data_IF_788339095278
#
_entry.id   IF_788339095278
#
_cell.length_a   1.000
_cell.length_b   1.000
_cell.length_c   1.000
_cell.angle_alpha   90.00
_cell.angle_beta   90.00
_cell.angle_gamma   90.00
#
_symmetry.space_group_name_H-M   'P 1'
#
loop_
_entity.id
_entity.type
_entity.pdbx_description
1 polymer ?
#
# COMPACT_ATOMS: atom_id res chain seq x y z
N UNK A 1 -0.49 32.87 -3.06
CA UNK A 1 -1.94 32.35 -2.80
C UNK A 1 -2.22 31.14 -3.00
N UNK A 2 -1.10 30.97 -4.52
CA UNK A 2 -1.43 29.02 -4.77
C UNK A 2 -1.15 27.77 -3.99
N UNK A 3 -0.07 28.04 -2.86
CA UNK A 3 0.32 27.21 -2.73
C UNK A 3 -0.38 27.15 -0.71
N UNK A 4 -1.19 27.30 -0.29
CA UNK A 4 -2.10 26.95 0.66
C UNK A 4 -3.17 26.38 0.33
N UNK A 5 -3.74 26.61 -0.75
CA UNK A 5 -4.62 25.63 -1.44
C UNK A 5 -4.62 24.45 -1.68
N UNK A 6 -3.44 24.37 -2.51
CA UNK A 6 -3.04 22.87 -2.80
C UNK A 6 -3.11 21.82 -1.62
N UNK A 7 -2.27 22.44 -0.49
CA UNK A 7 -2.01 21.47 0.65
C UNK A 7 -3.10 21.56 1.73
N UNK A 8 -4.22 22.42 1.47
CA UNK A 8 -5.51 22.01 1.70
C UNK A 8 -6.34 21.07 1.21
N UNK A 9 -6.04 20.46 0.04
CA UNK A 9 -6.61 19.67 -0.69
C UNK A 9 -6.10 18.49 -0.77
N UNK A 10 -4.77 18.26 -0.29
CA UNK A 10 -4.09 17.41 -0.15
C UNK A 10 -4.12 16.65 1.39
N UNK A 11 -4.62 17.49 2.44
CA UNK A 11 -4.73 16.76 3.57
C UNK A 11 -6.25 16.64 3.86
N UNK A 12 -7.03 17.26 3.10
CA UNK A 12 -8.43 16.92 3.29
C UNK A 12 -8.81 15.66 2.38
N UNK A 13 -7.72 15.35 1.33
CA UNK A 13 -8.51 14.19 0.85
C UNK A 13 -7.60 13.01 1.64
N UNK A 14 -6.25 13.03 2.47
CA UNK A 14 -5.81 12.33 3.33
C UNK A 14 -6.88 12.06 4.75
N UNK A 15 -7.92 12.78 5.08
CA UNK A 15 -8.85 12.67 6.47
C UNK A 15 -9.55 11.92 5.67
N UNK A 16 -10.15 12.33 4.52
CA UNK A 16 -11.43 11.58 4.01
C UNK A 16 -11.43 9.84 3.99
N UNK A 17 -9.83 10.09 3.21
CA UNK A 17 -9.20 8.55 2.91
C UNK A 17 -9.03 7.65 4.09
N UNK A 18 -8.66 8.57 5.67
CA UNK A 18 -8.45 8.09 6.87
C UNK A 18 -10.17 7.58 7.42
N UNK A 19 -10.70 8.46 7.56
CA UNK A 19 -12.40 8.47 7.66
C UNK A 19 -13.11 7.18 7.33
N UNK A 20 -12.72 7.20 6.06
CA UNK A 20 -13.65 6.06 5.09
C UNK A 20 -12.98 4.52 5.81
N UNK A 21 -11.98 4.40 6.02
CA UNK A 21 -11.34 3.06 6.92
C UNK A 21 -11.66 3.21 8.24
N UNK A 22 -11.48 3.87 8.50
CA UNK A 22 -11.89 3.74 10.58
C UNK A 22 -13.33 3.18 10.65
N UNK A 23 -13.99 3.83 9.78
CA UNK A 23 -15.50 3.98 9.76
C UNK A 23 -16.08 2.54 9.40
N UNK A 24 -15.17 2.12 8.37
CA UNK A 24 -15.75 0.82 8.17
C UNK A 24 -15.08 -0.30 8.77
N UNK A 25 -16.28 -1.13 9.32
CA UNK A 25 -16.28 -2.46 10.43
C UNK A 25 -15.67 -3.56 9.79
N UNK A 26 -14.44 -4.17 10.46
CA UNK A 26 -13.88 -5.50 9.95
C UNK A 26 -14.62 -6.28 9.13
N UNK A 27 -16.18 -6.74 9.82
CA UNK A 27 -17.01 -7.58 9.42
C UNK A 27 -17.08 -7.66 8.13
N UNK A 28 -17.89 -5.99 7.56
CA UNK A 28 -18.09 -5.75 6.34
C UNK A 28 -16.68 -6.00 5.09
N UNK A 29 -15.26 -5.82 5.34
CA UNK A 29 -14.39 -5.54 4.61
C UNK A 29 -13.52 -6.96 4.71
N UNK A 30 -13.67 -7.46 5.37
CA UNK A 30 -13.11 -8.99 5.66
C UNK A 30 -13.79 -10.50 6.15
N UNK A 31 -14.87 -10.79 5.92
CA UNK A 31 -15.43 -11.86 5.95
C UNK A 31 -14.83 -12.71 6.07
N UNK A 32 -14.95 -13.73 6.52
CA UNK A 32 -14.32 -15.16 6.00
C UNK A 32 -14.50 -16.00 4.94
N UNK A 33 -15.70 -15.91 4.60
CA UNK A 33 -16.47 -16.64 3.88
C UNK A 33 -16.22 -16.23 1.64
N UNK A 34 -15.75 -14.72 2.01
CA UNK A 34 -15.51 -14.58 0.59
C UNK A 34 -15.04 -13.14 0.53
N UNK A 35 -13.23 -13.55 0.60
CA UNK A 35 -12.60 -12.05 0.22
C UNK A 35 -12.96 -11.47 -1.20
N UNK A 36 -13.64 -10.37 -1.13
CA UNK A 36 -13.78 -9.63 -2.14
C UNK A 36 -12.69 -8.95 -2.99
N UNK A 37 -11.74 -9.97 -3.74
CA UNK A 37 -11.23 -9.69 -4.15
C UNK A 37 -11.44 -8.85 -5.72
N UNK A 38 -11.96 -8.02 -6.10
CA UNK A 38 -12.09 -7.39 -7.11
C UNK A 38 -11.21 -7.69 -8.35
N UNK A 39 -9.66 -7.66 -8.18
CA UNK A 39 -8.81 -8.02 -8.86
C UNK A 39 -9.20 -9.30 -9.50
N UNK A 40 -9.30 -10.29 -8.66
CA UNK A 40 -9.23 -11.89 -9.15
C UNK A 40 -10.69 -11.74 -9.47
N UNK A 41 -11.48 -11.12 -9.43
CA UNK A 41 -12.49 -11.25 -9.94
C UNK A 41 -12.76 -10.66 -11.54
N UNK A 42 -11.75 -9.26 -11.30
CA UNK A 42 -11.69 -8.84 -13.45
C UNK A 42 -10.70 -9.50 -14.02
N UNK A 43 -9.49 -9.90 -13.10
CA UNK A 43 -8.37 -10.28 -14.26
C UNK A 43 -8.45 -11.89 -14.70
N UNK A 44 -8.93 -12.56 -13.12
CA UNK A 44 -8.88 -13.67 -13.36
C UNK A 44 -7.60 -14.30 -12.26
N UNK A 45 -6.91 -13.53 -11.83
CA UNK A 45 -5.41 -13.23 -11.76
C UNK A 45 -5.28 -13.06 -9.94
N UNK A 46 -4.72 -13.96 -9.33
CA UNK A 46 -4.84 -13.45 -7.65
C UNK A 46 -3.59 -12.05 -7.47
N UNK A 47 -4.34 -11.19 -7.01
CA UNK A 47 -3.81 -9.82 -6.51
C UNK A 47 -2.33 -10.33 -5.85
N UNK A 48 -1.17 -9.85 -6.78
CA UNK A 48 0.23 -10.16 -6.09
C UNK A 48 0.28 -9.13 -5.30
N UNK A 49 -0.30 -7.62 -4.98
CA UNK A 49 -0.26 -6.77 -3.92
C UNK A 49 -1.76 -6.79 -2.85
N UNK A 50 -1.84 -8.45 -2.82
CA UNK A 50 -2.80 -8.70 -1.68
C UNK A 50 -2.62 -8.41 -0.59
N UNK A 51 -3.56 -8.30 0.58
CA UNK A 51 -3.60 -7.55 1.62
C UNK A 51 -3.06 -6.23 2.16
N UNK A 52 -3.20 -5.46 1.21
CA UNK A 52 -3.09 -4.27 1.45
C UNK A 52 -4.15 -3.59 1.68
N UNK A 53 -4.68 -3.60 1.63
CA UNK A 53 -6.42 -2.79 2.32
C UNK A 53 -6.60 -3.85 3.71
N UNK A 54 -6.13 -4.70 4.15
CA UNK A 54 -6.13 -5.16 5.18
C UNK A 54 -5.06 -4.89 6.51
N UNK A 55 -3.46 -4.64 5.67
CA UNK A 55 -2.65 -3.98 6.58
C UNK A 55 -2.75 -2.54 6.76
N UNK A 56 -3.52 -1.97 6.13
CA UNK A 56 -3.98 -0.11 6.33
C UNK A 56 -4.86 0.01 7.36
N UNK A 57 -6.11 -1.31 6.99
CA UNK A 57 -6.47 -1.45 8.28
C UNK A 57 -5.83 -1.64 9.48
N UNK A 58 -5.35 -2.19 9.84
CA UNK A 58 -4.24 -3.03 10.82
C UNK A 58 -3.40 -1.79 11.44
N UNK A 59 -2.86 -0.88 10.64
CA UNK A 59 -2.27 0.25 10.57
C UNK A 59 -2.66 1.33 11.64
N UNK A 60 -4.21 1.33 10.85
CA UNK A 60 -4.90 2.16 12.05
C UNK A 60 -5.12 1.94 12.72
N UNK A 61 -5.48 0.85 13.05
CA UNK A 61 -6.12 0.14 14.61
C UNK A 61 -4.18 -0.23 15.55
N UNK A 62 -3.61 0.54 15.09
CA UNK A 62 -2.02 0.37 15.18
C UNK A 62 -1.55 -1.29 16.01
N UNK A 63 -1.91 -1.96 15.40
CA UNK A 63 -1.69 -3.88 14.71
C UNK A 63 -0.33 -3.64 13.82
N UNK A 64 0.89 -2.92 14.34
CA UNK A 64 1.64 -2.98 13.04
C UNK A 64 2.50 -4.39 13.10
N UNK A 65 2.20 -5.20 13.88
CA UNK A 65 3.29 -6.88 13.69
C UNK A 65 1.96 -8.01 12.57
N UNK A 66 0.64 -7.26 12.94
CA UNK A 66 -0.78 -7.80 12.17
C UNK A 66 -0.50 -7.02 10.44
N UNK A 67 -0.36 -5.87 10.59
CA UNK A 67 -0.42 -5.33 9.74
C UNK A 67 1.21 -6.06 8.02
N UNK A 68 2.16 -6.20 8.88
CA UNK A 68 3.42 -6.58 8.65
C UNK A 68 3.11 -7.67 7.93
N UNK A 69 2.30 -8.90 8.68
CA UNK A 69 1.92 -9.85 8.42
C UNK A 69 0.99 -10.08 6.77
N UNK A 70 0.31 -8.70 6.72
CA UNK A 70 -0.60 -8.84 5.45
C UNK A 70 0.45 -8.23 4.49
N UNK A 71 0.83 -7.29 4.33
CA UNK A 71 1.73 -6.68 3.58
C UNK A 71 2.69 -5.84 3.95
N UNK A 72 4.22 -6.14 3.88
CA UNK A 72 5.48 -5.27 4.64
C UNK A 72 5.55 -4.15 4.28
N UNK A 73 5.18 -3.85 2.85
CA UNK A 73 5.34 -2.49 2.42
C UNK A 73 4.05 -1.32 3.32
N UNK A 74 3.40 -1.95 3.54
CA UNK A 74 2.32 -0.79 3.64
C UNK A 74 2.87 -0.53 5.18
N UNK A 75 3.02 -0.81 6.39
CA UNK A 75 3.57 -0.43 7.33
C UNK A 75 5.28 1.36 7.34
N UNK A 76 5.66 0.48 6.01
CA UNK A 76 6.86 1.46 5.69
C UNK A 76 6.18 2.38 4.45
N UNK A 77 5.36 2.22 3.87
CA UNK A 77 4.46 3.35 3.03
C UNK A 77 4.16 4.27 4.09
N UNK A 78 3.59 4.07 5.19
CA UNK A 78 2.83 5.25 6.03
C UNK A 78 4.28 5.79 6.81
N UNK A 79 5.21 5.19 7.10
CA UNK A 79 6.48 6.00 7.32
C UNK A 79 6.90 6.95 7.36
N UNK A 80 7.31 6.38 5.26
CA UNK A 80 7.22 7.41 4.33
C UNK A 80 6.47 8.61 4.21
N UNK A 81 4.79 8.46 4.33
CA UNK A 81 3.90 9.55 4.46
C UNK A 81 3.83 10.16 6.01
N UNK A 82 4.53 10.02 6.79
CA UNK A 82 4.50 10.79 7.92
C UNK A 82 5.91 11.18 7.99
N UNK A 83 6.73 11.07 7.13
CA UNK A 83 7.85 11.88 6.83
C UNK A 83 7.62 12.80 5.75
N UNK A 84 6.87 12.48 4.94
CA UNK A 84 6.55 13.89 3.74
C UNK A 84 5.74 14.69 4.86
N UNK A 85 4.41 14.64 5.34
CA UNK A 85 3.59 15.30 6.20
C UNK A 85 4.66 16.16 7.22
N UNK A 86 5.94 15.77 8.38
CA UNK A 86 7.02 16.11 8.91
C UNK A 86 7.38 17.25 8.11
N UNK A 87 8.31 16.73 6.89
CA UNK A 87 9.31 17.71 6.07
C UNK A 87 8.16 19.41 5.50
N UNK A 88 6.77 18.59 4.91
CA UNK A 88 5.53 19.92 4.54
C UNK A 88 6.08 21.01 5.86
N UNK A 89 5.94 20.97 6.85
CA UNK A 89 5.37 21.26 7.96
C UNK A 89 6.85 22.56 7.90
N UNK A 90 7.97 21.85 8.03
CA UNK A 90 9.46 22.31 8.24
C UNK A 90 10.17 23.18 7.09
N UNK A 91 9.51 23.44 6.40
CA UNK A 91 10.06 24.72 4.78
C UNK A 91 11.34 23.98 4.50
N UNK A 92 10.98 22.69 3.59
CA UNK A 92 12.53 21.79 3.48
C UNK A 92 13.71 23.19 2.18
N UNK A 93 14.48 22.65 2.57
CA UNK A 93 15.60 23.60 1.52
C UNK A 93 15.50 22.31 -0.02
N UNK A 94 15.95 23.03 -1.43
CA UNK A 94 16.17 22.21 -2.33
C UNK A 94 16.92 20.82 -2.37
N UNK A 95 17.35 20.50 -1.39
CA UNK A 95 18.31 19.41 -1.07
C UNK A 95 16.71 18.19 -1.10
N UNK A 96 16.36 18.63 0.18
CA UNK A 96 15.58 17.98 0.69
C UNK A 96 14.13 17.17 -0.36
N UNK A 97 14.34 18.40 -1.33
CA UNK A 97 13.37 17.93 -2.34
C UNK A 97 14.17 16.85 -2.94
N UNK A 98 14.97 16.60 -3.20
CA UNK A 98 15.62 16.11 -4.37
C UNK A 98 15.35 14.29 -3.73
N UNK A 99 15.81 14.40 -2.18
CA UNK A 99 16.13 13.10 -1.16
C UNK A 99 14.30 12.71 -1.88
N UNK A 100 13.25 13.83 -1.76
CA UNK A 100 12.38 13.38 -1.91
C UNK A 100 11.22 12.45 -3.01
N UNK A 101 12.39 13.22 -4.13
CA UNK A 101 11.93 12.61 -5.36
C UNK A 101 12.35 10.83 -5.20
N UNK A 102 13.80 11.13 -4.77
CA UNK A 102 14.35 9.69 -4.70
C UNK A 102 13.65 8.81 -3.94
N UNK A 103 13.38 9.31 -2.53
CA UNK A 103 12.76 8.12 -2.02
C UNK A 103 11.08 7.67 -2.64
N UNK A 104 10.42 8.71 -3.22
CA UNK A 104 9.24 8.18 -4.13
C UNK A 104 9.30 7.47 -5.25
N UNK A 105 10.67 7.05 -5.81
CA UNK A 105 11.08 6.68 -6.85
C UNK A 105 10.91 5.67 -5.99
N UNK A 106 12.25 5.38 -5.14
CA UNK A 106 12.43 3.82 -4.68
C UNK A 106 11.36 3.44 -4.08
N UNK A 107 10.19 3.99 -3.17
CA UNK A 107 8.80 3.42 -3.13
C UNK A 107 8.26 2.56 -3.99
N UNK A 108 8.25 3.20 -4.98
CA UNK A 108 7.20 3.17 -6.56
C UNK A 108 8.05 1.77 -7.10
N UNK A 109 9.50 1.52 -7.07
CA UNK A 109 10.00 0.62 -7.41
C UNK A 109 10.27 -0.88 -6.91
N UNK A 110 9.87 0.07 -5.51
CA UNK A 110 9.79 -1.56 -4.52
C UNK A 110 8.39 -2.12 -4.82
N UNK A 111 7.16 -1.33 -4.55
CA UNK A 111 6.24 -1.81 -4.79
C UNK A 111 5.90 -2.52 -6.62
N UNK A 112 6.25 -1.84 -7.38
CA UNK A 112 7.06 -2.04 -8.47
C UNK A 112 7.18 -3.87 -8.45
N UNK A 113 8.46 -3.93 -8.07
CA UNK A 113 9.63 -5.01 -7.92
C UNK A 113 8.51 -6.18 -7.27
N UNK A 114 7.90 -6.08 -6.05
CA UNK A 114 6.84 -6.81 -5.44
C UNK A 114 5.88 -7.21 -6.48
N UNK A 115 5.01 -6.58 -6.75
CA UNK A 115 4.25 -6.74 -8.10
C UNK A 115 4.78 -8.16 -9.03
N UNK A 116 5.87 -7.90 -9.66
CA UNK A 116 6.61 -7.98 -10.60
C UNK A 116 7.14 -9.75 -10.07
N UNK A 117 8.02 -9.97 -8.84
CA UNK A 117 8.33 -11.14 -8.13
C UNK A 117 6.61 -11.88 -7.99
N UNK A 118 5.66 -11.62 -7.51
CA UNK A 118 4.64 -12.29 -6.94
C UNK A 118 3.41 -12.53 -8.44
N UNK A 119 3.69 -11.78 -9.32
CA UNK A 119 3.12 -12.11 -10.60
C UNK A 119 4.01 -12.82 -11.55
N UNK A 120 5.09 -13.05 -11.19
CA UNK A 120 6.16 -14.31 -12.14
C UNK A 120 5.88 -15.45 -11.63
N UNK A 121 6.20 -15.67 -9.88
CA UNK A 121 5.61 -17.17 -9.60
C UNK A 121 4.26 -17.38 -9.55
N UNK A 122 3.12 -16.33 -9.38
CA UNK A 122 2.07 -16.84 -9.86
C UNK A 122 1.78 -17.34 -11.57
N UNK A 123 2.39 -16.37 -12.40
CA UNK A 123 2.64 -16.89 -13.75
C UNK A 123 3.31 -17.63 -14.24
N UNK A 124 3.70 -18.77 -12.90
CA UNK A 124 4.50 -20.11 -13.41
C UNK A 124 5.93 -20.02 -13.76
N UNK A 125 6.40 -18.85 -13.48
CA UNK A 125 8.21 -18.31 -14.07
C UNK A 125 8.94 -19.51 -13.16
N UNK A 126 8.20 -20.02 -12.23
CA UNK A 126 8.80 -20.73 -11.64
C UNK A 126 8.73 -22.82 -12.19
N UNK A 127 7.84 -22.92 -13.45
CA UNK A 127 7.25 -23.97 -13.44
C UNK A 127 8.59 -24.69 -14.39
N UNK A 128 9.89 -24.02 -14.43
CA UNK A 128 10.87 -24.49 -14.92
C UNK A 128 11.87 -25.68 -13.83
N UNK A 129 11.42 -25.62 -12.74
CA UNK A 129 11.92 -26.29 -11.71
C UNK A 129 10.83 -27.01 -10.54
N UNK A 130 9.65 -27.26 -11.12
CA UNK A 130 8.97 -28.02 -9.89
C UNK A 130 7.90 -28.61 -11.19
N UNK A 131 8.15 -29.74 -11.51
CA UNK A 131 7.31 -30.69 -12.59
C UNK A 131 5.52 -31.61 -11.81
N UNK A 132 5.23 -31.00 -10.54
CA UNK A 132 4.30 -31.64 -10.09
C UNK A 132 3.32 -30.74 -8.48
N UNK A 133 2.05 -30.61 -8.72
CA UNK A 133 1.16 -30.52 -7.88
C UNK A 133 0.33 -29.37 -8.11
N UNK A 134 -0.24 -29.15 -9.08
CA UNK A 134 -1.50 -28.86 -9.25
C UNK A 134 -2.39 -29.71 -9.68
N UNK A 135 -3.00 -30.42 -8.38
CA UNK A 135 -4.51 -30.62 -8.13
C UNK A 135 -5.33 -29.98 -6.89
#
# INVERSE_FOLDING_TARGET
>A
MQVTSQRIIKYSLLIIGLGTILIVPDKLLFHSDKSLCLHLSITGVKCPLCGMTRAIHEVFHIRILSALRHNMLVPLLFLVIALEIYIDFINPESIVKNARRFLWIFTLAAFGMLYLVRIGIYLGWWNWLDHSLVF
#
